data_IF_941867833582
#
_entry.id   IF_941867833582
#
_cell.length_a   1.000
_cell.length_b   1.000
_cell.length_c   1.000
_cell.angle_alpha   90.00
_cell.angle_beta   90.00
_cell.angle_gamma   90.00
#
_symmetry.space_group_name_H-M   'P 1'
#
loop_
_entity.id
_entity.type
_entity.pdbx_description
1 polymer ?
#
# COMPACT_ATOMS: atom_id res chain seq x y z
N UNK A 1 -0.21 -22.05 25.85
CA UNK A 1 -0.71 -20.97 25.88
C UNK A 1 0.64 -19.93 25.83
N UNK A 2 1.60 -20.32 24.79
CA UNK A 2 2.58 -19.11 24.63
C UNK A 2 2.20 -18.25 23.95
N UNK A 3 1.51 -17.93 24.01
CA UNK A 3 1.26 -16.10 23.58
C UNK A 3 3.04 -15.41 23.90
N UNK A 4 4.05 -15.36 23.31
CA UNK A 4 5.00 -15.17 23.45
C UNK A 4 4.71 -13.68 22.67
N UNK A 5 5.71 -12.60 23.81
CA UNK A 5 5.37 -11.08 22.51
C UNK A 5 6.06 -10.84 21.46
N UNK A 6 7.22 -11.90 20.90
CA UNK A 6 7.63 -11.92 19.66
C UNK A 6 7.28 -12.63 18.52
N UNK A 7 5.57 -13.56 18.92
CA UNK A 7 4.87 -13.96 17.75
C UNK A 7 3.75 -12.53 17.69
N UNK A 8 3.39 -11.79 18.54
CA UNK A 8 2.73 -10.76 18.58
C UNK A 8 3.77 -9.26 17.68
N UNK A 9 4.71 -9.38 17.98
CA UNK A 9 5.52 -7.90 17.47
C UNK A 9 5.68 -8.20 16.13
N UNK A 10 5.78 -9.66 15.44
CA UNK A 10 6.23 -10.43 14.25
C UNK A 10 4.50 -10.47 13.21
N UNK A 11 3.90 -10.56 14.30
CA UNK A 11 2.44 -10.65 13.54
C UNK A 11 1.63 -9.36 12.94
N UNK A 12 2.39 -8.65 13.81
CA UNK A 12 1.42 -6.24 13.86
C UNK A 12 2.69 -6.23 12.24
N UNK A 13 4.18 -6.64 12.52
CA UNK A 13 4.96 -6.60 11.11
C UNK A 13 4.08 -6.77 9.99
N UNK A 14 3.94 -8.38 9.85
CA UNK A 14 3.41 -8.87 8.60
C UNK A 14 2.02 -8.34 8.85
N UNK A 15 1.32 -7.56 9.23
CA UNK A 15 -0.21 -7.05 8.84
C UNK A 15 0.22 -5.64 8.39
N UNK A 16 1.24 -5.11 8.74
CA UNK A 16 1.57 -3.54 8.23
C UNK A 16 2.02 -3.94 7.04
N UNK A 17 2.62 -4.66 6.62
CA UNK A 17 3.73 -5.33 5.28
C UNK A 17 2.56 -5.76 4.22
N UNK A 18 1.18 -6.22 4.79
CA UNK A 18 0.14 -6.84 4.26
C UNK A 18 -0.51 -5.46 3.65
N UNK A 19 -1.02 -4.75 4.35
CA UNK A 19 -1.65 -3.82 3.91
C UNK A 19 -0.70 -2.74 3.23
N UNK A 20 0.60 -2.50 3.37
CA UNK A 20 1.37 -2.09 2.05
C UNK A 20 1.30 -2.65 0.61
N UNK A 21 1.21 -3.93 1.16
CA UNK A 21 1.36 -5.13 -0.10
C UNK A 21 -0.04 -4.77 -1.36
N UNK A 22 -0.90 -4.12 -0.13
CA UNK A 22 -2.94 -4.22 -0.82
C UNK A 22 -2.88 -3.24 -1.57
N UNK A 23 -1.93 -2.05 -1.22
CA UNK A 23 -2.00 -0.76 -1.97
C UNK A 23 -0.85 -0.84 -3.29
N UNK A 24 0.18 -1.75 -3.69
CA UNK A 24 0.85 -1.83 -3.96
C UNK A 24 0.56 -2.72 -5.29
N UNK A 25 -0.45 -3.87 -5.20
CA UNK A 25 -1.40 -4.75 -5.68
C UNK A 25 -2.81 -3.53 -6.90
N UNK A 26 -3.35 -2.58 -5.67
CA UNK A 26 -4.02 -1.66 -6.54
C UNK A 26 -3.26 -0.46 -7.03
N UNK A 27 -2.64 -0.06 -7.11
CA UNK A 27 -1.46 0.77 -8.10
C UNK A 27 -1.17 -0.25 -9.07
N UNK A 28 -0.70 -0.92 -9.33
CA UNK A 28 -0.38 -2.05 -10.08
C UNK A 28 -1.87 -2.09 -11.19
N UNK A 29 -2.84 -2.40 -10.78
CA UNK A 29 -3.84 -2.34 -11.27
C UNK A 29 -4.51 -1.69 -12.02
N UNK A 30 -4.35 0.03 -11.07
CA UNK A 30 -4.58 1.41 -11.94
C UNK A 30 -3.40 2.02 -13.33
N UNK A 31 -2.53 1.15 -12.87
CA UNK A 31 -1.30 1.71 -13.71
C UNK A 31 -1.85 0.88 -15.17
N UNK A 32 -2.03 -0.82 -14.85
CA UNK A 32 -2.21 -1.49 -16.38
C UNK A 32 -3.53 -0.93 -16.93
N UNK A 33 -4.56 -0.11 -16.07
CA UNK A 33 -5.83 0.32 -16.71
C UNK A 33 -5.89 1.72 -17.67
N UNK A 34 -4.78 2.18 -16.82
CA UNK A 34 -4.04 3.63 -17.17
C UNK A 34 -3.16 3.48 -18.97
N UNK A 35 -2.29 2.10 -18.69
CA UNK A 35 -2.05 2.30 -20.14
C UNK A 35 -3.26 1.15 -21.40
N UNK A 36 -4.08 0.60 -20.78
CA UNK A 36 -4.70 -0.34 -22.08
C UNK A 36 -6.09 0.36 -21.97
N UNK A 37 -7.18 0.77 -21.02
CA UNK A 37 -8.73 0.97 -21.17
C UNK A 37 -8.80 2.53 -21.05
N UNK A 38 -7.96 3.44 -20.76
CA UNK A 38 -8.19 5.02 -20.32
C UNK A 38 -9.04 5.78 -21.10
N UNK A 39 -10.55 6.31 -21.21
CA UNK A 39 -10.41 7.08 -21.97
C UNK A 39 -9.99 8.87 -22.12
N UNK A 40 -9.99 9.76 -23.08
CA UNK A 40 -9.35 10.41 -23.31
C UNK A 40 -10.22 11.49 -22.18
N UNK A 41 -8.86 12.46 -21.90
CA UNK A 41 -9.38 13.48 -20.37
C UNK A 41 -9.08 12.90 -18.75
N UNK A 42 -9.48 11.50 -18.87
CA UNK A 42 -9.11 10.46 -17.62
C UNK A 42 -7.81 10.70 -16.46
N UNK A 43 -6.71 11.20 -17.47
CA UNK A 43 -5.16 11.04 -16.65
C UNK A 43 -4.96 11.82 -15.65
N UNK A 44 -5.50 13.20 -15.84
CA UNK A 44 -5.70 13.48 -14.55
C UNK A 44 -5.90 13.28 -13.41
N UNK A 45 -7.45 12.45 -13.41
CA UNK A 45 -8.09 12.13 -12.14
C UNK A 45 -7.30 10.37 -11.61
N UNK A 46 -6.97 9.96 -12.82
CA UNK A 46 -6.22 8.97 -12.05
C UNK A 46 -4.52 8.90 -11.81
N UNK A 47 -3.89 9.91 -12.32
CA UNK A 47 -2.55 10.52 -11.52
C UNK A 47 -2.93 10.91 -9.99
N UNK A 48 -4.12 12.02 -9.53
CA UNK A 48 -4.17 12.04 -8.41
C UNK A 48 -4.55 11.03 -7.49
N UNK A 49 -5.39 9.90 -7.91
CA UNK A 49 -5.55 8.10 -7.03
C UNK A 49 -4.15 7.68 -7.23
N UNK A 50 -3.42 7.82 -8.21
CA UNK A 50 -2.24 6.95 -7.75
C UNK A 50 -1.26 7.61 -6.85
N UNK A 51 -1.00 8.99 -7.29
CA UNK A 51 -0.51 9.94 -6.07
C UNK A 51 -0.60 9.37 -4.72
N UNK A 52 -1.96 9.94 -4.48
CA UNK A 52 -2.25 9.72 -2.57
C UNK A 52 -1.94 7.90 -2.56
N UNK A 53 -2.56 6.99 -3.09
CA UNK A 53 -2.31 5.35 -2.60
C UNK A 53 -0.93 5.33 -2.57
N UNK A 54 0.41 5.79 -3.52
CA UNK A 54 1.78 6.43 -2.81
C UNK A 54 2.04 6.80 -1.92
N UNK A 55 1.49 7.81 -1.54
CA UNK A 55 1.69 8.72 -0.47
C UNK A 55 1.57 7.56 0.84
N UNK A 56 0.02 7.01 1.04
CA UNK A 56 -0.38 6.29 2.06
C UNK A 56 0.71 4.91 2.08
N UNK A 57 1.28 4.33 1.09
CA UNK A 57 2.19 3.41 1.16
C UNK A 57 3.39 3.83 1.50
N UNK A 58 3.64 5.38 1.25
CA UNK A 58 5.10 5.67 1.79
C UNK A 58 4.69 5.92 3.17
N UNK A 59 3.69 6.31 4.01
CA UNK A 59 3.32 6.40 5.02
C UNK A 59 3.51 5.59 6.30
N UNK A 60 2.86 4.09 5.74
CA UNK A 60 2.69 2.97 6.16
C UNK A 60 4.25 2.82 6.34
N UNK A 61 5.27 2.57 5.57
CA UNK A 61 6.68 2.01 5.53
C UNK A 61 7.62 2.38 6.45
N UNK A 62 7.19 4.14 6.31
CA UNK A 62 8.12 5.48 6.96
C UNK A 62 7.46 5.81 8.50
N UNK A 63 6.18 5.19 8.64
CA UNK A 63 5.74 5.15 10.28
C UNK A 63 6.92 4.64 11.38
N UNK A 64 7.17 5.53 12.37
CA UNK A 64 8.47 5.58 13.63
C UNK A 64 8.10 3.93 13.82
N UNK A 65 6.51 3.42 14.19
CA UNK A 65 6.15 2.40 15.18
C UNK A 65 7.11 1.34 14.00
N UNK A 66 7.03 1.38 12.95
CA UNK A 66 7.22 -0.13 12.32
C UNK A 66 8.93 -0.59 12.81
N UNK A 67 9.68 0.38 13.38
CA UNK A 67 11.09 -0.17 13.96
C UNK A 67 10.99 -0.56 15.52
N UNK A 68 9.72 -0.35 16.07
CA UNK A 68 9.70 -0.38 17.38
C UNK A 68 9.32 -1.82 17.76
#
# INVERSE_FOLDING_TARGET
MTDTPLSAAYSDLEQRFARAQHIDDALELLEWDHATMMPDGGAPARAQQMSTLRLIRHELMTDPALGE
#
